data_IF_149703270773
#
_entry.id   IF_149703270773
#
_cell.length_a   1.000
_cell.length_b   1.000
_cell.length_c   1.000
_cell.angle_alpha   90.00
_cell.angle_beta   90.00
_cell.angle_gamma   90.00
#
_symmetry.space_group_name_H-M   'P 1'
#
loop_
_entity.id
_entity.type
_entity.pdbx_description
1 polymer ?
#
# COMPACT_ATOMS: atom_id res chain seq x y z
N UNK A 1 -0.54 -33.27 -9.45
CA UNK A 1 -0.77 -31.91 -10.05
C UNK A 1 -0.12 -30.76 -9.08
N UNK A 2 0.97 -30.29 -9.19
CA UNK A 2 1.99 -29.00 -8.41
C UNK A 2 0.85 -28.24 -8.48
N UNK A 3 0.31 -27.63 -7.56
CA UNK A 3 -0.45 -26.13 -7.36
C UNK A 3 0.81 -25.46 -6.89
N UNK A 4 0.37 -24.14 -7.81
CA UNK A 4 1.72 -23.15 -7.78
C UNK A 4 1.07 -21.95 -6.87
N UNK A 5 -0.13 -21.53 -6.93
CA UNK A 5 -1.06 -20.34 -6.82
C UNK A 5 -2.49 -20.68 -6.05
N UNK A 6 -2.93 -19.84 -5.29
CA UNK A 6 -4.27 -20.21 -4.74
C UNK A 6 -5.03 -19.00 -4.78
N UNK A 7 -6.39 -18.99 -5.23
CA UNK A 7 -6.80 -17.70 -5.09
C UNK A 7 -8.52 -17.78 -4.54
N UNK A 8 -8.53 -17.34 -3.67
CA UNK A 8 -9.89 -17.91 -2.19
C UNK A 8 -10.19 -16.32 -2.04
N UNK A 9 -10.26 -15.12 -2.93
CA UNK A 9 -11.05 -14.20 -2.57
C UNK A 9 -12.54 -14.36 -2.58
N UNK A 10 -12.84 -13.11 -1.95
CA UNK A 10 -14.80 -12.89 -1.85
C UNK A 10 -15.31 -14.40 -1.19
N UNK A 11 -14.66 -14.69 -0.73
CA UNK A 11 -15.21 -16.11 0.47
C UNK A 11 -15.70 -15.80 1.58
N UNK A 12 -16.59 -16.42 2.33
CA UNK A 12 -16.93 -16.57 3.73
C UNK A 12 -15.80 -17.08 4.57
N UNK A 13 -14.19 -17.21 4.26
CA UNK A 13 -13.21 -17.74 4.94
C UNK A 13 -12.87 -16.97 6.39
N UNK A 14 -13.92 -17.42 7.69
CA UNK A 14 -13.22 -16.88 8.72
C UNK A 14 -12.10 -17.40 9.66
N UNK A 15 -11.74 -16.88 10.47
CA UNK A 15 -10.12 -17.41 11.30
C UNK A 15 -9.79 -19.19 11.38
N UNK A 16 -10.51 -19.95 11.83
CA UNK A 16 -10.52 -21.42 12.15
C UNK A 16 -10.59 -22.05 10.39
N UNK A 17 -11.40 -21.51 9.49
CA UNK A 17 -11.09 -21.80 8.21
C UNK A 17 -9.70 -21.38 7.34
N UNK A 18 -9.02 -20.54 7.49
CA UNK A 18 -7.68 -20.02 7.58
C UNK A 18 -6.83 -20.60 8.50
N UNK A 19 -7.09 -21.00 9.40
CA UNK A 19 -6.27 -21.97 10.07
C UNK A 19 -5.84 -23.13 10.04
N UNK A 20 -6.97 -23.65 9.59
CA UNK A 20 -7.24 -25.11 9.01
C UNK A 20 -6.61 -24.98 7.45
N UNK A 21 -6.68 -23.81 6.88
CA UNK A 21 -5.53 -23.96 5.59
C UNK A 21 -4.39 -23.81 5.91
N UNK A 22 -3.94 -22.91 6.62
CA UNK A 22 -2.34 -22.75 6.92
C UNK A 22 -1.67 -23.93 7.78
N UNK A 23 -2.46 -24.67 7.86
CA UNK A 23 -2.57 -25.91 8.61
C UNK A 23 -2.15 -27.13 7.88
N UNK A 24 -2.93 -27.09 6.86
CA UNK A 24 -2.90 -27.99 5.84
C UNK A 24 -2.02 -28.15 4.65
N UNK A 25 -1.07 -26.56 4.81
CA UNK A 25 -0.11 -26.39 3.91
C UNK A 25 1.09 -26.67 4.49
N UNK A 26 1.29 -26.86 5.52
CA UNK A 26 2.88 -27.50 6.45
C UNK A 26 2.24 -29.22 6.10
N UNK A 27 1.15 -30.07 5.52
CA UNK A 27 1.31 -31.23 5.03
C UNK A 27 2.10 -31.26 3.92
N UNK A 28 2.94 -32.36 3.64
CA UNK A 28 4.00 -32.92 2.69
C UNK A 28 3.63 -32.62 0.89
N UNK A 29 1.96 -31.92 0.76
CA UNK A 29 1.58 -32.26 -0.26
C UNK A 29 1.18 -30.39 -1.13
N UNK A 30 1.69 -29.69 -0.14
CA UNK A 30 1.81 -28.23 -0.52
C UNK A 30 2.92 -27.32 -1.07
N UNK A 31 4.48 -28.17 -0.88
CA UNK A 31 6.00 -27.78 -0.93
C UNK A 31 5.76 -26.65 -2.51
N UNK A 32 4.77 -26.90 -3.34
CA UNK A 32 4.65 -26.08 -4.35
C UNK A 32 4.11 -24.31 -4.61
N UNK A 33 3.48 -24.81 -3.20
CA UNK A 33 2.42 -23.49 -3.46
C UNK A 33 3.35 -22.45 -2.92
N UNK A 34 3.06 -21.33 -3.68
CA UNK A 34 3.97 -19.67 -4.10
C UNK A 34 3.51 -19.06 -4.13
N UNK A 35 1.58 -18.81 -4.36
CA UNK A 35 0.97 -17.23 -3.97
C UNK A 35 -0.44 -18.07 -3.29
N UNK A 36 -0.75 -16.80 -2.57
CA UNK A 36 -2.39 -17.16 -1.78
C UNK A 36 -2.81 -15.70 -1.78
N UNK A 37 -4.03 -15.77 -2.38
CA UNK A 37 -4.74 -14.65 -2.70
C UNK A 37 -5.88 -15.19 -1.33
N UNK A 38 -6.08 -14.08 -0.71
CA UNK A 38 -7.14 -14.53 0.37
C UNK A 38 -8.44 -13.37 0.68
N UNK A 39 -7.83 -12.00 -0.18
CA UNK A 39 -8.66 -11.22 -0.18
C UNK A 39 -10.11 -10.96 0.05
N UNK A 40 -10.31 -9.64 0.88
CA UNK A 40 -12.09 -10.06 0.85
C UNK A 40 -12.83 -11.37 1.54
N UNK A 41 -11.98 -11.34 2.97
CA UNK A 41 -12.40 -12.66 3.68
C UNK A 41 -12.89 -12.24 5.06
N UNK A 42 -13.06 -12.81 6.11
CA UNK A 42 -13.01 -13.02 7.62
C UNK A 42 -12.45 -13.27 7.93
N UNK A 43 -11.10 -13.22 7.85
CA UNK A 43 -9.68 -13.57 8.77
C UNK A 43 -9.89 -13.19 10.10
N UNK A 44 -9.66 -11.78 10.18
CA UNK A 44 -9.87 -11.59 10.72
C UNK A 44 -10.85 -11.51 12.29
N UNK A 45 -12.01 -12.50 12.35
CA UNK A 45 -12.74 -12.33 13.00
C UNK A 45 -13.18 -12.73 13.88
N UNK A 46 -11.37 -13.53 14.62
CA UNK A 46 -12.33 -14.68 15.63
C UNK A 46 -11.78 -13.85 16.76
N UNK A 47 -11.27 -14.71 18.45
CA UNK A 47 -10.91 -14.33 19.42
C UNK A 47 -9.45 -13.95 19.09
N UNK A 48 -8.77 -13.40 20.01
CA UNK A 48 -7.89 -13.04 20.32
C UNK A 48 -6.76 -13.93 20.39
N UNK A 49 -7.37 -15.40 20.83
CA UNK A 49 -6.40 -16.91 20.75
C UNK A 49 -6.72 -17.29 19.70
N UNK A 50 -7.23 -17.38 19.13
CA UNK A 50 -7.23 -18.26 17.15
C UNK A 50 -6.68 -17.66 16.53
N UNK A 51 -6.47 -15.83 16.64
CA UNK A 51 -5.87 -15.27 15.73
C UNK A 51 -4.63 -15.73 16.33
N UNK A 52 -3.39 -15.11 17.32
CA UNK A 52 -2.36 -16.26 17.75
C UNK A 52 -2.09 -17.49 17.00
N UNK A 53 -3.14 -18.57 17.19
CA UNK A 53 -2.99 -19.79 16.46
C UNK A 53 -2.71 -19.69 15.10
N UNK A 54 -3.36 -19.07 14.32
CA UNK A 54 -3.74 -18.30 13.35
C UNK A 54 -2.44 -17.91 13.02
N UNK A 55 -1.60 -17.25 13.34
CA UNK A 55 -0.36 -16.43 13.05
C UNK A 55 0.79 -17.58 13.35
N UNK A 56 0.32 -17.99 14.43
CA UNK A 56 1.83 -19.63 14.59
C UNK A 56 1.80 -20.03 13.49
N UNK A 57 0.75 -20.74 12.85
CA UNK A 57 0.33 -21.80 11.14
C UNK A 57 0.61 -20.75 10.47
N UNK A 58 0.26 -19.40 10.17
CA UNK A 58 1.14 -18.52 9.23
C UNK A 58 2.45 -18.51 9.22
N UNK A 59 3.42 -18.74 10.29
CA UNK A 59 4.33 -18.51 9.93
C UNK A 59 5.06 -19.32 10.00
N UNK A 60 4.86 -20.31 9.97
CA UNK A 60 5.06 -21.90 9.67
C UNK A 60 5.33 -22.01 8.08
N UNK A 61 4.45 -21.03 7.29
CA UNK A 61 3.99 -21.55 5.99
C UNK A 61 5.09 -20.32 5.36
N UNK A 62 5.64 -19.57 5.85
CA UNK A 62 7.18 -18.51 5.84
C UNK A 62 8.75 -19.51 5.82
N UNK A 63 8.15 -20.21 6.35
CA UNK A 63 9.45 -21.00 6.68
C UNK A 63 10.46 -22.07 5.40
N UNK A 64 11.51 -21.83 5.34
CA UNK A 64 12.35 -22.86 3.96
C UNK A 64 12.02 -22.07 2.74
N UNK A 65 12.77 -22.74 1.45
CA UNK A 65 12.85 -22.33 0.39
C UNK A 65 11.62 -22.55 -0.81
N UNK A 66 11.19 -23.43 -0.11
CA UNK A 66 9.12 -23.89 -0.37
C UNK A 66 8.21 -23.32 -0.21
N UNK A 67 8.93 -22.93 1.16
CA UNK A 67 7.44 -21.52 1.04
C UNK A 67 6.75 -20.82 0.50
N UNK A 68 5.83 -20.09 1.46
CA UNK A 68 4.73 -19.02 0.71
C UNK A 68 5.74 -18.25 0.23
N UNK A 69 5.73 -17.56 -0.83
CA UNK A 69 6.58 -15.97 -1.53
C UNK A 69 5.93 -15.10 -1.60
N UNK A 70 4.39 -15.08 -1.95
CA UNK A 70 3.56 -14.13 -2.21
C UNK A 70 2.03 -14.06 -1.37
N UNK A 71 1.56 -13.45 -0.42
CA UNK A 71 0.63 -13.23 0.40
C UNK A 71 -0.17 -12.02 0.33
N UNK A 72 -1.63 -12.37 0.18
CA UNK A 72 -2.59 -11.05 -0.12
C UNK A 72 -3.47 -11.75 0.63
N UNK A 73 -4.09 -10.72 1.45
CA UNK A 73 -4.88 -10.90 3.07
C UNK A 73 -5.46 -9.43 2.87
N UNK A 74 -5.67 -8.95 1.97
CA UNK A 74 -6.33 -7.17 1.39
C UNK A 74 -8.05 -7.34 2.75
N UNK A 75 -8.22 -6.65 2.79
CA UNK A 75 -9.89 -6.54 3.41
C UNK A 75 -10.03 -7.85 4.05
N UNK A 76 -9.67 -8.27 5.19
CA UNK A 76 -9.72 -9.16 6.19
C UNK A 76 -10.09 -8.82 7.59
N UNK A 77 -10.13 -7.74 7.92
CA UNK A 77 -10.23 -7.07 9.28
C UNK A 77 -9.57 -7.71 10.10
N UNK A 78 -7.86 -8.14 10.23
CA UNK A 78 -6.87 -8.73 11.29
C UNK A 78 -7.06 -8.15 12.05
N UNK A 79 -7.17 -6.94 12.45
CA UNK A 79 -7.08 -6.69 13.65
C UNK A 79 -5.58 -5.96 14.34
N UNK A 80 -5.29 -5.50 15.02
CA UNK A 80 -4.04 -4.99 15.44
C UNK A 80 -3.05 -6.32 16.13
N UNK A 81 -3.92 -7.50 16.76
CA UNK A 81 -3.03 -8.58 17.51
C UNK A 81 -2.79 -9.35 15.99
N UNK A 82 -3.54 -9.43 14.95
CA UNK A 82 -2.53 -9.95 13.93
C UNK A 82 -1.16 -9.69 13.19
N UNK A 83 -1.26 -7.65 13.14
CA UNK A 83 -0.11 -7.16 13.23
C UNK A 83 1.30 -7.74 13.78
N UNK A 84 0.61 -7.67 15.38
CA UNK A 84 1.90 -7.71 16.40
C UNK A 84 2.67 -9.58 15.93
N UNK A 85 1.64 -10.36 16.00
CA UNK A 85 1.67 -11.97 15.76
C UNK A 85 2.51 -12.18 14.11
N UNK A 86 2.64 -11.37 13.36
CA UNK A 86 2.88 -11.25 11.84
C UNK A 86 4.11 -10.84 11.83
N UNK A 87 4.44 -9.75 12.75
CA UNK A 87 5.93 -9.24 12.68
C UNK A 87 6.50 -9.90 14.09
N UNK A 88 6.18 -10.77 14.19
CA UNK A 88 7.06 -11.80 15.21
C UNK A 88 7.49 -12.99 14.13
N UNK A 89 6.55 -13.34 13.22
CA UNK A 89 6.93 -14.34 12.03
C UNK A 89 7.69 -13.86 11.14
N UNK A 90 7.62 -12.77 10.59
CA UNK A 90 8.78 -12.13 9.88
C UNK A 90 10.03 -11.73 10.04
N UNK A 91 10.57 -11.93 11.15
CA UNK A 91 11.69 -11.93 12.24
C UNK A 91 12.50 -13.71 12.06
N UNK A 92 11.69 -14.20 11.37
CA UNK A 92 12.79 -15.62 11.16
C UNK A 92 13.56 -15.48 9.81
N UNK A 93 14.87 -15.82 9.70
CA UNK A 93 15.73 -15.71 9.11
C UNK A 93 15.85 -16.68 7.84
N UNK A 94 14.96 -17.31 7.60
CA UNK A 94 14.37 -18.32 6.91
C UNK A 94 13.16 -17.96 6.19
N UNK A 95 13.08 -17.18 6.46
CA UNK A 95 11.28 -16.58 5.98
C UNK A 95 11.49 -16.57 3.96
N UNK A 96 10.55 -16.87 3.14
CA UNK A 96 10.33 -16.73 1.96
C UNK A 96 9.55 -15.73 1.29
N UNK A 97 8.85 -15.45 2.26
CA UNK A 97 7.73 -14.22 1.76
C UNK A 97 8.83 -12.75 1.17
N UNK A 98 8.22 -12.36 -0.13
CA UNK A 98 8.73 -11.31 -1.11
C UNK A 98 7.68 -10.32 -1.48
N UNK A 99 6.19 -10.73 -1.02
CA UNK A 99 5.13 -10.07 -1.35
C UNK A 99 4.29 -10.54 -0.22
N UNK A 100 3.87 -9.56 0.57
CA UNK A 100 2.89 -9.04 1.67
C UNK A 100 1.63 -7.64 1.39
N UNK A 101 0.63 -7.92 0.78
CA UNK A 101 -1.06 -7.07 0.98
C UNK A 101 -1.42 -8.03 2.30
N UNK A 102 -1.48 -6.22 3.21
CA UNK A 102 -2.45 -6.21 4.29
C UNK A 102 -3.53 -4.56 4.25
N UNK A 103 -3.33 -4.58 2.78
CA UNK A 103 -4.00 -3.40 2.20
C UNK A 103 -5.40 -3.36 3.45
N UNK A 104 -6.33 -2.50 3.80
CA UNK A 104 -7.46 -2.21 4.89
C UNK A 104 -7.86 -3.43 5.51
N UNK A 105 -7.14 -4.00 6.62
CA UNK A 105 -7.00 -4.54 8.02
C UNK A 105 -7.38 -4.08 9.50
N UNK A 106 -7.07 -3.17 9.44
CA UNK A 106 -7.31 -2.35 10.95
C UNK A 106 -6.83 -2.82 11.66
N UNK A 107 -5.20 -2.65 11.44
CA UNK A 107 -3.88 -3.16 12.27
C UNK A 107 -3.83 -2.23 13.52
N UNK A 108 -4.37 -1.16 13.42
CA UNK A 108 -3.57 0.14 14.32
C UNK A 108 -2.82 0.53 14.26
N UNK A 109 -2.17 1.24 15.13
CA UNK A 109 -0.88 2.03 14.83
C UNK A 109 0.49 1.02 15.29
N UNK A 110 -0.25 0.51 16.54
CA UNK A 110 0.73 -0.49 17.23
C UNK A 110 0.69 -1.96 16.67
N UNK A 111 -0.13 -1.97 15.99
CA UNK A 111 0.40 -3.53 14.42
C UNK A 111 0.69 -3.44 13.78
N UNK A 112 0.83 -2.47 13.21
CA UNK A 112 1.49 -1.75 12.05
C UNK A 112 3.06 -1.88 12.83
N UNK A 113 3.70 -1.13 13.53
CA UNK A 113 5.06 -0.96 14.49
C UNK A 113 5.27 -2.25 14.44
N UNK A 114 4.56 -3.21 14.96
CA UNK A 114 5.16 -4.12 15.28
C UNK A 114 5.05 -5.15 14.43
N UNK A 115 5.08 -5.29 12.91
CA UNK A 115 4.90 -6.12 11.99
C UNK A 115 6.31 -4.83 11.23
N UNK A 116 6.96 -3.92 11.17
CA UNK A 116 7.81 -2.99 10.53
C UNK A 116 9.01 -3.33 11.33
N UNK A 117 8.76 -3.84 13.01
CA UNK A 117 10.09 -4.52 13.52
C UNK A 117 10.47 -5.77 13.09
N UNK A 118 9.48 -6.53 12.74
CA UNK A 118 9.38 -7.98 11.90
C UNK A 118 10.55 -7.53 10.40
N UNK A 119 9.92 -6.59 9.71
CA UNK A 119 10.26 -5.96 8.99
C UNK A 119 12.00 -5.84 8.68
N UNK A 120 11.88 -5.28 9.46
CA UNK A 120 14.12 -4.68 10.10
C UNK A 120 14.91 -6.22 9.89
N UNK A 121 14.46 -7.29 10.42
CA UNK A 121 15.33 -8.41 10.46
C UNK A 121 14.72 -9.09 9.21
N UNK A 122 14.03 -8.72 8.56
CA UNK A 122 13.82 -9.56 7.21
C UNK A 122 14.24 -9.48 6.12
N UNK A 123 14.88 -10.79 5.60
CA UNK A 123 16.16 -10.48 4.20
C UNK A 123 15.73 -11.05 2.89
N UNK A 124 14.22 -11.35 2.60
CA UNK A 124 13.27 -11.83 2.10
C UNK A 124 12.31 -10.82 1.26
N UNK A 125 11.19 -10.04 1.71
CA UNK A 125 10.72 -8.95 1.58
C UNK A 125 10.85 -7.88 0.52
N UNK A 126 10.26 -7.76 0.21
CA UNK A 126 10.48 -6.37 -1.27
C UNK A 126 9.40 -5.85 -1.75
N UNK A 127 8.00 -6.35 -1.14
CA UNK A 127 6.63 -5.99 -1.68
C UNK A 127 6.00 -5.76 -0.34
N UNK A 128 5.66 -4.57 -0.33
CA UNK A 128 4.20 -4.02 1.23
C UNK A 128 3.55 -3.47 1.30
N UNK A 129 2.35 -3.65 1.72
CA UNK A 129 1.16 -2.90 1.15
C UNK A 129 0.46 -2.63 2.78
N UNK A 130 0.34 -1.68 2.99
CA UNK A 130 -0.10 -1.56 5.01
C UNK A 130 -1.12 -0.10 4.23
N UNK A 131 -1.79 0.16 3.70
CA UNK A 131 -2.61 1.22 2.85
C UNK A 131 -3.98 0.40 3.71
N UNK A 132 -4.76 1.93 4.29
CA UNK A 132 -6.07 2.11 4.41
C UNK A 132 -5.69 1.01 5.97
N UNK A 133 -4.49 1.33 6.51
CA UNK A 133 -4.33 0.73 7.92
C UNK A 133 -4.37 1.75 9.16
N UNK A 134 -4.15 1.61 10.29
CA UNK A 134 -3.70 2.81 11.06
C UNK A 134 -2.36 3.30 11.65
N UNK A 135 -1.61 3.30 10.02
CA UNK A 135 -0.59 3.58 10.56
C UNK A 135 -0.25 5.51 10.91
N UNK A 136 0.44 5.35 11.77
CA UNK A 136 0.74 7.21 12.02
C UNK A 136 1.86 7.45 11.56
N UNK A 137 2.01 9.07 12.48
CA UNK A 137 3.77 9.40 12.32
C UNK A 137 5.03 8.37 12.40
N UNK A 138 4.11 7.73 13.85
CA UNK A 138 5.46 6.91 14.41
C UNK A 138 5.32 5.34 13.60
N UNK A 139 4.36 5.07 13.12
CA UNK A 139 4.94 4.01 11.74
C UNK A 139 5.98 4.41 10.89
N UNK A 140 5.49 5.79 10.34
CA UNK A 140 6.17 6.26 9.09
C UNK A 140 7.82 6.32 9.92
N UNK A 141 8.09 7.03 11.10
CA UNK A 141 9.17 7.00 11.66
C UNK A 141 9.95 6.10 11.52
N UNK A 142 9.54 4.63 12.30
CA UNK A 142 9.45 3.51 12.03
C UNK A 142 10.00 2.62 10.56
N UNK A 143 9.22 3.19 9.64
CA UNK A 143 9.66 2.63 8.32
C UNK A 143 10.61 3.62 8.03
N UNK A 144 10.62 4.73 8.17
CA UNK A 144 12.64 5.72 7.93
C UNK A 144 13.21 5.05 8.21
N UNK A 145 13.39 4.25 9.82
CA UNK A 145 14.29 3.79 10.58
C UNK A 145 14.76 2.42 9.39
N UNK A 146 13.60 1.92 8.95
CA UNK A 146 13.89 0.53 8.14
C UNK A 146 14.60 0.70 7.27
N UNK A 147 14.03 1.38 6.29
CA UNK A 147 14.76 1.74 4.88
C UNK A 147 16.14 2.59 4.86
N UNK A 148 16.61 3.23 5.94
CA UNK A 148 17.66 3.35 6.40
C UNK A 148 18.94 2.05 6.71
N UNK A 149 18.32 1.09 7.12
CA UNK A 149 18.89 -0.35 6.82
C UNK A 149 19.40 -0.44 5.51
N UNK A 150 20.87 -0.96 5.61
CA UNK A 150 21.93 -1.43 4.60
C UNK A 150 21.22 -2.03 3.95
N UNK A 151 21.02 -3.65 4.43
CA UNK A 151 20.44 -4.24 3.54
C UNK A 151 18.85 -4.88 3.79
N UNK A 152 18.18 -3.77 3.44
CA UNK A 152 16.80 -2.93 3.65
C UNK A 152 16.61 -3.79 2.51
N UNK A 153 15.45 -4.72 1.40
CA UNK A 153 15.18 -5.31 0.04
C UNK A 153 14.35 -4.70 0.05
N UNK A 154 13.06 -3.91 0.64
CA UNK A 154 11.84 -3.39 0.34
C UNK A 154 12.03 -2.78 -0.67
N UNK A 155 11.16 -2.66 -2.01
CA UNK A 155 11.08 -2.43 -3.36
C UNK A 155 10.09 -1.19 -3.55
N UNK A 156 8.98 -1.69 -2.83
CA UNK A 156 7.73 -1.45 -2.92
C UNK A 156 7.17 -1.11 -1.29
N UNK A 157 6.56 0.01 -1.23
CA UNK A 157 5.76 0.53 0.20
C UNK A 157 4.77 1.21 -0.25
N UNK A 158 3.35 0.48 0.10
CA UNK A 158 2.20 1.69 0.25
C UNK A 158 1.65 1.53 1.68
N UNK A 159 1.69 2.96 1.80
CA UNK A 159 1.06 3.19 3.14
C UNK A 159 -0.33 4.27 2.92
N UNK A 160 -0.55 4.40 1.92
CA UNK A 160 -1.78 5.73 1.37
C UNK A 160 -2.60 5.16 2.19
N UNK A 161 -3.64 6.20 2.08
CA UNK A 161 -4.88 6.65 3.03
C UNK A 161 -4.70 6.20 4.74
N UNK A 162 -3.36 6.21 5.24
CA UNK A 162 -3.22 6.19 6.77
C UNK A 162 -3.21 7.91 7.23
N UNK A 163 -2.73 7.68 8.56
CA UNK A 163 -2.86 8.97 9.36
C UNK A 163 -1.58 9.65 8.99
N UNK A 164 -0.85 9.61 8.19
CA UNK A 164 0.95 9.96 8.61
C UNK A 164 1.02 11.50 7.92
N UNK A 165 1.01 12.02 8.75
CA UNK A 165 1.25 13.66 9.47
C UNK A 165 2.59 13.68 8.46
N UNK A 166 2.69 15.59 8.81
CA UNK A 166 4.26 16.16 8.42
C UNK A 166 5.72 15.49 8.80
N UNK A 167 5.26 15.17 10.57
CA UNK A 167 6.78 14.66 10.11
C UNK A 167 7.15 13.33 10.60
N UNK A 168 5.91 12.42 10.32
CA UNK A 168 6.09 11.37 9.38
C UNK A 168 6.77 11.36 7.91
N UNK A 169 6.13 12.00 7.24
CA UNK A 169 6.68 12.01 5.68
C UNK A 169 8.25 12.48 5.60
N UNK A 170 8.30 13.44 6.52
CA UNK A 170 10.05 14.29 7.05
C UNK A 170 10.66 13.16 7.25
N UNK A 171 10.37 12.71 7.78
CA UNK A 171 11.28 11.51 8.32
C UNK A 171 11.90 10.17 7.26
N UNK A 172 10.39 9.96 6.65
CA UNK A 172 10.53 9.28 5.10
C UNK A 172 11.73 10.14 4.16
N UNK A 173 11.49 10.63 4.03
CA UNK A 173 12.06 12.02 2.69
C UNK A 173 13.40 11.50 3.32
N UNK A 174 14.07 11.87 4.74
CA UNK A 174 15.25 11.89 4.96
C UNK A 174 15.82 10.54 4.61
N UNK A 175 15.22 9.48 5.25
CA UNK A 175 14.88 7.71 4.75
C UNK A 175 15.58 7.73 3.49
N UNK A 176 14.72 8.44 2.22
CA UNK A 176 14.87 7.96 1.24
C UNK A 176 16.21 8.76 0.49
N UNK A 177 16.61 10.14 0.94
CA UNK A 177 18.08 10.06 0.37
C UNK A 177 18.97 9.04 0.60
N UNK A 178 19.03 8.30 1.24
CA UNK A 178 20.11 7.11 1.48
C UNK A 178 19.62 5.74 0.89
N UNK A 179 18.50 5.85 0.88
CA UNK A 179 17.83 4.51 0.76
C UNK A 179 18.26 3.62 -0.95
N UNK A 180 19.14 2.82 -0.82
CA UNK A 180 18.92 1.88 -2.34
C UNK A 180 18.15 1.04 -3.10
N UNK A 181 17.14 1.12 -2.09
CA UNK A 181 16.34 -0.45 -2.47
C UNK A 181 14.96 0.12 -3.02
N UNK A 182 14.95 1.20 -2.33
CA UNK A 182 12.77 1.33 -2.81
C UNK A 182 12.82 2.36 -4.13
N UNK A 183 11.57 1.33 -4.41
CA UNK A 183 11.31 1.91 -6.34
C UNK A 183 10.36 2.56 -6.09
N UNK A 184 9.04 2.32 -5.61
CA UNK A 184 8.10 3.23 -5.20
C UNK A 184 7.29 3.09 -3.72
N UNK A 185 6.98 4.48 -4.14
CA UNK A 185 6.17 4.83 -2.76
C UNK A 185 4.86 5.50 -3.03
N UNK A 186 3.96 4.94 -1.61
CA UNK A 186 2.61 5.57 -1.99
C UNK A 186 2.14 6.24 -0.64
N UNK A 187 1.81 7.14 -0.15
CA UNK A 187 1.80 7.75 0.85
C UNK A 187 0.20 9.35 0.27
N UNK A 188 -0.38 9.11 -0.66
CA UNK A 188 -1.73 9.52 -1.12
C UNK A 188 -2.33 8.90 -0.09
N UNK A 189 -3.80 10.12 0.13
CA UNK A 189 -4.76 9.72 0.77
C UNK A 189 -4.32 10.18 2.43
N UNK A 190 -3.13 10.94 3.12
CA UNK A 190 -2.03 10.91 4.06
C UNK A 190 -2.78 12.35 4.65
N UNK A 191 -2.17 12.95 5.80
CA UNK A 191 -2.10 14.43 5.80
C UNK A 191 -0.66 15.15 6.07
N UNK A 192 -0.81 14.92 4.92
CA UNK A 192 0.62 15.36 4.71
C UNK A 192 1.14 16.84 3.97
N UNK A 193 1.32 17.54 4.82
CA UNK A 193 1.38 19.12 4.68
C UNK A 193 2.41 19.97 3.47
N UNK A 194 2.73 20.42 3.20
CA UNK A 194 3.69 21.59 2.35
C UNK A 194 4.80 21.09 2.81
N UNK A 195 5.21 21.16 4.16
CA UNK A 195 6.66 20.88 4.86
C UNK A 195 7.48 19.41 4.62
N UNK A 196 6.03 18.48 4.35
CA UNK A 196 6.67 17.15 4.40
C UNK A 196 6.71 16.49 2.80
N UNK A 197 5.91 17.45 2.13
CA UNK A 197 5.65 17.01 0.83
C UNK A 197 7.13 17.78 0.18
N UNK A 198 7.61 18.90 0.64
CA UNK A 198 9.37 19.57 0.23
C UNK A 198 10.39 18.52 0.65
N UNK A 199 10.35 18.41 2.14
CA UNK A 199 10.87 17.08 2.59
C UNK A 199 11.43 15.95 1.27
N UNK A 200 9.94 15.08 1.34
CA UNK A 200 9.83 14.12 0.05
C UNK A 200 10.47 14.40 -1.44
N UNK A 201 9.95 15.89 -1.90
CA UNK A 201 10.78 16.12 -3.04
C UNK A 201 12.08 16.55 -2.72
N UNK A 202 12.47 16.97 -2.33
CA UNK A 202 14.14 17.15 -1.89
C UNK A 202 15.20 16.06 -1.80
N UNK A 203 14.31 14.63 -1.14
CA UNK A 203 14.74 13.25 -1.23
C UNK A 203 15.05 12.59 -2.85
N UNK A 204 14.37 13.69 -4.16
CA UNK A 204 14.40 12.94 -5.26
C UNK A 204 15.44 13.77 -6.19
N UNK A 205 16.15 14.90 -5.55
CA UNK A 205 17.28 15.56 -5.70
C UNK A 205 18.88 14.53 -5.55
N UNK A 206 18.35 14.07 -4.68
CA UNK A 206 19.84 13.23 -4.38
C UNK A 206 19.43 11.35 -4.45
N UNK A 207 18.90 11.12 -4.22
CA UNK A 207 18.15 9.41 -4.56
C UNK A 207 18.13 9.17 -6.24
N UNK A 208 18.59 8.35 -6.46
CA UNK A 208 18.95 7.70 -7.61
C UNK A 208 17.68 6.27 -7.93
N UNK A 209 17.55 5.68 -6.68
CA UNK A 209 16.77 4.53 -7.04
C UNK A 209 15.11 4.76 -7.19
N UNK A 210 14.61 5.75 -6.32
CA UNK A 210 12.79 6.33 -6.47
C UNK A 210 12.67 5.99 -7.80
N UNK A 211 11.42 5.43 -8.39
CA UNK A 211 11.53 5.37 -9.87
C UNK A 211 9.67 6.23 -9.82
N UNK A 212 9.04 6.03 -8.67
CA UNK A 212 7.68 6.64 -8.55
C UNK A 212 7.55 7.19 -7.18
N UNK A 213 6.99 8.52 -6.60
CA UNK A 213 6.81 9.12 -5.67
C UNK A 213 4.63 9.41 -6.05
N UNK A 214 3.92 8.94 -4.88
CA UNK A 214 2.69 9.01 -4.93
C UNK A 214 2.36 9.77 -3.86
N UNK A 215 2.14 10.87 -3.99
CA UNK A 215 1.75 11.80 -2.78
C UNK A 215 0.25 13.06 -3.58
N UNK A 216 -0.58 13.00 -2.70
CA UNK A 216 -1.46 14.19 -2.24
C UNK A 216 -0.83 15.67 -2.62
N UNK A 217 -1.17 15.97 -3.86
CA UNK A 217 -0.83 17.43 -3.96
C UNK A 217 -1.60 18.30 -3.28
N UNK A 218 -0.71 19.39 -2.30
CA UNK A 218 -1.87 20.48 -1.52
C UNK A 218 -1.16 21.82 -2.16
N UNK A 219 -2.19 21.97 -2.60
CA UNK A 219 -1.91 23.66 -3.34
C UNK A 219 -1.07 24.42 -2.67
N UNK A 220 -0.08 24.35 -2.37
CA UNK A 220 1.29 25.44 -1.83
C UNK A 220 1.13 26.82 -2.54
N UNK A 221 -0.31 27.53 -2.30
CA UNK A 221 -0.22 28.91 -3.51
C UNK A 221 0.64 30.11 -3.04
N UNK A 222 1.62 29.46 -2.24
CA UNK A 222 2.83 31.03 -2.29
C UNK A 222 3.97 30.76 -1.98
N UNK A 223 4.37 30.02 -2.14
CA UNK A 223 6.25 28.99 -1.89
C UNK A 223 6.54 28.53 -3.14
N UNK A 224 7.33 29.41 -3.90
CA UNK A 224 8.30 29.08 -4.90
C UNK A 224 9.19 27.76 -4.52
N UNK A 225 9.10 26.93 -4.70
CA UNK A 225 10.19 25.43 -4.03
C UNK A 225 11.57 26.13 -4.53
N UNK A 226 12.74 25.80 -4.52
CA UNK A 226 14.20 26.13 -4.92
C UNK A 226 14.30 24.47 -4.96
N UNK A 227 13.82 24.13 -6.31
CA UNK A 227 14.24 22.48 -6.99
C UNK A 227 15.09 23.13 -7.84
N UNK A 228 16.84 23.22 -7.10
CA UNK A 228 17.84 23.42 -7.45
C UNK A 228 18.28 23.44 -9.21
N UNK A 229 18.29 24.14 -10.21
CA UNK A 229 18.28 23.69 -11.68
C UNK A 229 18.05 22.60 -12.52
N UNK A 230 16.98 21.96 -11.84
CA UNK A 230 16.16 21.00 -12.55
C UNK A 230 14.68 21.27 -12.49
N UNK A 231 13.97 21.68 -13.89
CA UNK A 231 12.75 21.50 -13.90
C UNK A 231 12.29 20.14 -14.20
N UNK A 232 11.56 20.48 -12.62
CA UNK A 232 10.31 19.30 -12.19
C UNK A 232 9.37 19.46 -13.69
N UNK A 233 9.99 19.48 -14.95
CA UNK A 233 9.07 19.39 -15.65
C UNK A 233 8.17 17.85 -15.36
N UNK A 234 7.12 17.99 -15.49
CA UNK A 234 6.23 16.98 -15.52
C UNK A 234 7.01 15.92 -17.01
N UNK A 235 6.99 14.58 -16.49
CA UNK A 235 7.83 13.82 -17.26
C UNK A 235 9.15 13.23 -17.58
N UNK A 236 9.81 13.27 -16.48
CA UNK A 236 10.89 12.46 -16.59
C UNK A 236 10.98 11.36 -14.68
N UNK A 237 9.98 11.91 -14.22
CA UNK A 237 10.03 10.95 -13.25
C UNK A 237 8.13 10.36 -13.71
N UNK A 238 7.87 9.46 -13.42
CA UNK A 238 6.26 9.03 -13.09
C UNK A 238 5.64 9.29 -11.85
N UNK A 239 6.08 11.05 -11.57
CA UNK A 239 5.16 11.14 -10.45
C UNK A 239 4.11 11.33 -10.74
N UNK A 240 3.15 10.39 -10.52
CA UNK A 240 1.73 10.54 -10.59
C UNK A 240 1.01 11.54 -9.73
N UNK A 241 1.14 12.46 -9.40
CA UNK A 241 0.89 13.54 -8.92
C UNK A 241 -0.71 13.30 -9.13
N UNK A 242 -1.25 12.23 -8.19
CA UNK A 242 -2.77 12.80 -7.84
C UNK A 242 -3.59 13.74 -7.41
N UNK A 243 -3.55 14.82 -8.31
CA UNK A 243 -4.31 15.91 -7.14
C UNK A 243 -5.67 15.63 -7.14
N UNK A 244 -6.15 16.63 -6.20
CA UNK A 244 -7.64 16.47 -5.48
C UNK A 244 -8.46 16.52 -6.38
N UNK A 245 -8.48 17.36 -7.44
CA UNK A 245 -9.34 17.73 -8.69
C UNK A 245 -10.05 15.99 -9.42
N UNK A 246 -9.08 15.16 -9.15
CA UNK A 246 -9.65 13.19 -9.21
C UNK A 246 -10.78 13.19 -8.70
N UNK A 247 -10.98 13.71 -7.38
CA UNK A 247 -12.03 13.13 -5.93
C UNK A 247 -13.68 13.76 -6.82
N UNK A 248 -13.92 14.97 -7.28
CA UNK A 248 -14.68 15.71 -7.57
C UNK A 248 -15.23 14.76 -8.48
N UNK A 249 -14.39 14.66 -9.32
CA UNK A 249 -14.84 13.81 -10.68
C UNK A 249 -14.84 12.50 -10.57
N UNK A 250 -14.52 11.80 -9.35
CA UNK A 250 -15.05 10.19 -9.36
C UNK A 250 -16.14 10.29 -8.65
N UNK A 251 -16.44 11.20 -7.54
CA UNK A 251 -18.15 11.21 -6.78
C UNK A 251 -19.13 11.59 -7.84
N UNK A 252 -18.78 12.31 -8.50
CA UNK A 252 -19.43 12.48 -9.86
C UNK A 252 -19.97 11.52 -10.49
N UNK A 253 -18.51 10.76 -10.83
CA UNK A 253 -19.10 9.48 -11.57
C UNK A 253 -19.38 8.09 -10.70
N UNK A 254 -19.71 8.26 -9.56
CA UNK A 254 -20.64 7.40 -8.79
C UNK A 254 -21.89 7.88 -8.13
N UNK A 255 -22.44 9.13 -8.52
CA UNK A 255 -23.56 9.23 -8.26
C UNK A 255 -24.12 9.57 -9.29
N UNK A 256 -23.60 9.63 -10.89
CA UNK A 256 -24.34 9.67 -12.11
C UNK A 256 -24.72 7.98 -12.67
N UNK A 257 -24.46 6.76 -11.67
CA UNK A 257 -24.13 6.13 -12.18
C UNK A 257 -25.13 4.55 -11.57
N UNK A 258 -26.51 5.31 -10.73
CA UNK A 258 -27.60 4.63 -10.96
C UNK A 258 -29.05 4.93 -11.62
N UNK A 259 -28.67 3.60 -12.61
CA UNK A 259 -29.87 3.00 -13.74
C UNK A 259 -29.93 3.69 -15.09
N UNK A 260 -30.21 2.60 -15.57
CA UNK A 260 -30.81 2.58 -16.76
C UNK A 260 -29.82 2.76 -18.91
N UNK A 261 -29.70 1.62 -18.80
CA UNK A 261 -29.33 0.94 -20.55
C UNK A 261 -29.00 1.71 -21.30
N UNK A 262 -28.56 1.05 -22.56
CA UNK A 262 -28.48 1.15 -23.75
C UNK A 262 -27.29 1.22 -24.61
N UNK A 263 -27.22 0.37 -24.99
CA UNK A 263 -26.62 0.37 -26.19
C UNK A 263 -25.15 1.35 -26.83
N UNK A 264 -24.62 0.27 -27.38
CA UNK A 264 -23.37 -0.02 -28.41
C UNK A 264 -21.94 1.17 -28.26
N UNK A 265 -20.88 0.53 -28.83
CA UNK A 265 -19.85 0.62 -29.45
C UNK A 265 -19.26 2.37 -29.77
N UNK A 266 -18.45 2.61 -29.27
CA UNK A 266 -16.39 2.52 -29.41
C UNK A 266 -15.73 4.04 -28.85
N UNK A 267 -14.10 3.92 -28.99
CA UNK A 267 -13.99 5.07 -28.88
C UNK A 267 -13.44 5.46 -30.14
N UNK A 268 -13.47 6.54 -30.11
CA UNK A 268 -12.15 6.93 -31.49
C UNK A 268 -12.46 8.72 -30.79
N UNK A 269 -11.33 9.48 -31.07
CA UNK A 269 -10.84 10.68 -31.02
C UNK A 269 -10.80 10.61 -32.22
N UNK A 270 -10.62 12.44 -33.31
CA UNK A 270 -9.82 13.14 -32.77
C UNK A 270 -10.08 14.84 -33.35
N UNK A 271 -9.40 16.10 -32.23
CA UNK A 271 -9.10 16.97 -33.43
C UNK A 271 -9.67 18.02 -32.82
N UNK A 272 -9.67 19.31 -31.86
CA UNK A 272 -9.41 20.46 -32.14
C UNK A 272 -10.89 21.32 -32.59
N UNK A 273 -10.95 22.15 -31.78
CA UNK A 273 -11.44 23.62 -31.81
C UNK A 273 -12.22 24.15 -30.33
N UNK A 274 -11.46 25.48 -30.32
CA UNK A 274 -11.41 26.57 -28.99
C UNK A 274 -12.53 26.36 -28.07
N UNK A 275 -12.54 26.99 -26.81
CA UNK A 275 -13.41 27.41 -25.78
C UNK A 275 -14.33 28.54 -26.87
N UNK A 276 -15.44 28.29 -26.52
CA UNK A 276 -16.90 29.59 -25.90
C UNK A 276 -18.17 29.07 -26.14
N UNK A 277 -19.20 28.70 -25.92
CA UNK A 277 -20.63 28.46 -25.59
C UNK A 277 -21.10 27.65 -24.20
N UNK A 278 -21.49 28.54 -23.40
CA UNK A 278 -21.82 27.36 -22.45
C UNK A 278 -21.82 28.36 -20.83
N UNK A 279 -21.12 29.63 -20.85
CA UNK A 279 -21.69 30.38 -19.85
C UNK A 279 -22.79 31.19 -20.48
N UNK A 280 -24.06 30.76 -19.91
CA UNK A 280 -24.97 31.49 -20.31
C UNK A 280 -25.92 30.57 -20.04
N UNK A 281 -27.28 30.73 -19.13
CA UNK A 281 -28.09 29.96 -18.30
C UNK A 281 -28.21 30.02 -16.86
N UNK A 282 -28.11 30.71 -16.11
CA UNK A 282 -28.31 31.04 -14.75
C UNK A 282 -28.97 32.52 -15.42
N UNK A 283 -30.64 32.54 -15.36
CA UNK A 283 -31.52 33.85 -15.15
C UNK A 283 -31.91 33.59 -16.74
N UNK A 284 -33.47 33.13 -16.57
CA UNK A 284 -34.78 33.29 -17.06
C UNK A 284 -35.70 31.78 -16.47
N UNK A 285 -36.53 32.29 -16.05
CA UNK A 285 -38.07 31.78 -15.49
C UNK A 285 -38.29 30.43 -15.67
N UNK A 286 -38.54 29.62 -14.83
CA UNK A 286 -39.56 29.91 -14.63
C UNK A 286 -39.81 28.03 -13.54
#
# INVERSE_FOLDING_TARGET
MIIYQVFLSLNRIYTDGADALFSALQERGASGLKTLILRHNKIGSGSRSKLKRLCYNLSRCFKAKSGIQKLDLGYNQCGSIFGECLGTALTATDCSLVSLNLHYNDLSDVGCIKLLHGVQCNKSLKWLDLSKNGCSDNTAKLLAQTLEISDCLLEYVDISFCRIGPEGAIEIGKSIETNMSLRYLNLCGCNIDASGTLSLIQALSSNIRLESLHIDFIDTYEQQLPIGNKKVTHNELKVKVIGYESIVSLIALHDAKGEAYGSSKLPSFPLGISETAGISAIMQMS
#
